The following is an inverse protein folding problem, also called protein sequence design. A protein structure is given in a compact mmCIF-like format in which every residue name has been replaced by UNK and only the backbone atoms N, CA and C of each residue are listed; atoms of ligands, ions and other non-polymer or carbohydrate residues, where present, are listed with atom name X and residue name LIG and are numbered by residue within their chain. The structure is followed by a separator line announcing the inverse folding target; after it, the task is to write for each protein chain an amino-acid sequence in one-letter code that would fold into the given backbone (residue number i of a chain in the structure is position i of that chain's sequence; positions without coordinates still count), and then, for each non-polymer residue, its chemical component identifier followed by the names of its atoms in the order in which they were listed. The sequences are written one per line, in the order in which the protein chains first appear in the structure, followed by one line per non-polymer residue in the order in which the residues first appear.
data_IF_145440867124
#
_entry.id   IF_145440867124
#
_cell.length_a   1.000
_cell.length_b   1.000
_cell.length_c   1.000
_cell.angle_alpha   90.00
_cell.angle_beta   90.00
_cell.angle_gamma   90.00
#
_symmetry.space_group_name_H-M   'P 1'
#
loop_
_entity.id
_entity.type
_entity.pdbx_description
1 polymer ?
#
# COMPACT_ATOMS: atom_id res chain seq x y z
N UNK A 1 13.27 -9.22 15.60
CA UNK A 1 12.04 -9.95 15.28
C UNK A 1 12.23 -10.29 13.86
N UNK A 2 10.79 -10.73 13.20
CA UNK A 2 10.34 -11.31 12.11
C UNK A 2 9.00 -11.26 11.83
N UNK A 3 8.38 -10.17 10.54
CA UNK A 3 6.92 -9.92 10.23
C UNK A 3 7.28 -10.49 9.23
N UNK A 4 5.79 -11.45 8.94
CA UNK A 4 5.48 -11.92 7.39
C UNK A 4 4.03 -11.38 6.90
N UNK A 5 3.85 -11.12 5.55
CA UNK A 5 2.60 -10.83 4.69
C UNK A 5 3.01 -10.77 3.29
N UNK A 6 1.69 -10.92 3.06
CA UNK A 6 1.52 -11.38 1.49
C UNK A 6 1.23 -10.12 0.60
N UNK A 7 1.95 -10.35 -0.31
CA UNK A 7 2.54 -9.33 -1.51
C UNK A 7 1.10 -9.11 -1.98
N UNK A 8 -0.02 -8.07 -2.26
CA UNK A 8 -0.92 -7.91 -2.96
C UNK A 8 -0.93 -7.87 -4.48
N UNK A 9 0.31 -8.12 -4.95
CA UNK A 9 0.35 -7.66 -6.28
C UNK A 9 0.59 -9.25 -7.05
N UNK A 10 1.12 -10.07 -6.37
CA UNK A 10 1.55 -11.55 -6.74
C UNK A 10 1.35 -12.62 -5.35
N UNK A 11 1.17 -12.15 -4.23
CA UNK A 11 0.47 -13.33 -3.47
C UNK A 11 1.67 -14.19 -2.89
N UNK A 12 2.92 -13.56 -3.19
CA UNK A 12 4.14 -14.27 -2.37
C UNK A 12 4.36 -13.91 -1.22
N UNK A 13 5.28 -14.62 -0.29
CA UNK A 13 5.11 -13.58 1.20
C UNK A 13 6.55 -13.37 1.37
N UNK A 14 6.01 -12.02 1.80
CA UNK A 14 7.72 -11.05 2.16
C UNK A 14 7.42 -10.91 3.50
N UNK A 15 8.76 -10.93 3.55
CA UNK A 15 9.44 -10.99 5.07
C UNK A 15 10.07 -9.67 5.43
N UNK A 16 9.93 -8.71 6.60
CA UNK A 16 10.52 -7.67 7.63
C UNK A 16 11.32 -8.13 8.44
N UNK A 17 12.58 -7.84 8.57
CA UNK A 17 13.86 -8.43 9.51
C UNK A 17 14.13 -7.04 10.42
N UNK A 18 13.59 -6.91 11.61
CA UNK A 18 13.21 -6.09 12.68
C UNK A 18 14.50 -6.40 13.61
N UNK A 19 15.69 -5.30 14.02
CA UNK A 19 16.48 -5.63 14.98
C UNK A 19 15.42 -4.99 16.28
N UNK A 20 16.04 -5.71 17.31
CA UNK A 20 15.53 -5.12 18.68
C UNK A 20 15.48 -3.76 18.86
N UNK A 21 16.52 -2.82 18.54
CA UNK A 21 16.59 -1.57 18.71
C UNK A 21 15.04 -0.59 17.86
N UNK A 22 15.35 -1.33 16.39
CA UNK A 22 13.94 -0.59 15.45
C UNK A 22 12.71 -1.30 16.29
N UNK A 23 12.47 -2.31 16.74
CA UNK A 23 10.91 -2.56 17.41
C UNK A 23 11.07 -1.59 18.32
N UNK A 24 11.80 -1.26 19.07
CA UNK A 24 11.57 0.13 20.58
C UNK A 24 11.13 0.98 19.99
N UNK A 25 12.01 1.13 18.47
CA UNK A 25 12.22 2.93 18.22
C UNK A 25 10.81 3.05 17.50
N UNK A 26 9.93 1.69 17.23
CA UNK A 26 9.00 1.32 16.20
C UNK A 26 7.72 1.43 17.46
N UNK A 27 7.79 0.96 18.57
CA UNK A 27 7.08 1.22 20.02
C UNK A 27 7.01 2.31 20.47
N UNK A 28 7.86 3.22 20.76
CA UNK A 28 8.29 4.27 21.12
C UNK A 28 7.23 5.55 20.32
N UNK A 29 7.77 5.49 19.06
CA UNK A 29 6.69 6.33 18.27
C UNK A 29 5.34 6.13 17.94
N UNK A 30 4.57 4.53 18.17
CA UNK A 30 3.39 4.51 18.04
C UNK A 30 2.79 5.50 19.01
N UNK A 31 3.80 5.09 20.50
CA UNK A 31 3.47 5.31 21.87
C UNK A 31 3.34 7.04 22.16
N UNK A 32 4.25 7.48 21.79
CA UNK A 32 4.40 8.82 21.60
C UNK A 32 3.74 9.67 20.87
N UNK A 33 3.74 9.02 19.49
CA UNK A 33 3.02 10.42 18.45
C UNK A 33 1.24 9.68 17.96
N UNK A 34 0.86 8.73 18.94
CA UNK A 34 -0.44 7.74 18.79
C UNK A 34 -0.46 7.38 17.33
N UNK A 35 0.82 7.29 16.25
CA UNK A 35 0.83 6.94 14.96
C UNK A 35 1.57 5.67 14.44
N UNK A 36 0.78 4.68 13.92
CA UNK A 36 1.41 3.81 13.08
C UNK A 36 2.12 4.23 11.93
N UNK A 37 3.55 3.69 12.21
CA UNK A 37 4.65 3.81 11.42
C UNK A 37 4.50 2.79 9.94
N UNK A 38 4.98 3.88 9.05
CA UNK A 38 4.91 3.12 7.55
C UNK A 38 6.30 2.26 6.78
N UNK A 39 6.49 1.59 6.51
CA UNK A 39 7.89 1.09 6.56
C UNK A 39 7.58 0.43 4.66
N UNK A 40 9.21 0.92 4.22
CA UNK A 40 9.24 0.33 2.85
C UNK A 40 9.72 -0.99 2.79
N UNK A 41 9.22 -1.59 1.94
CA UNK A 41 9.62 -3.38 1.80
C UNK A 41 9.94 -3.86 0.76
N UNK A 42 10.07 -4.79 0.23
CA UNK A 42 10.09 -5.31 -1.36
C UNK A 42 9.88 -6.77 -1.34
N UNK A 43 8.74 -7.25 -2.06
CA UNK A 43 8.95 -8.68 -2.06
C UNK A 43 9.99 -9.58 -2.94
N UNK A 44 10.08 -10.89 -2.68
CA UNK A 44 10.74 -11.88 -3.33
C UNK A 44 11.05 -11.43 -4.98
N UNK A 45 9.40 -10.90 -5.64
CA UNK A 45 9.84 -10.72 -6.97
C UNK A 45 9.77 -9.37 -7.08
N UNK A 46 10.48 -8.64 -6.27
CA UNK A 46 10.95 -7.22 -6.20
C UNK A 46 9.80 -6.47 -6.31
N UNK A 47 8.65 -6.37 -6.00
CA UNK A 47 7.52 -5.61 -5.70
C UNK A 47 7.66 -4.56 -4.86
N UNK A 48 7.66 -3.13 -4.87
CA UNK A 48 8.03 -2.35 -3.24
C UNK A 48 6.50 -2.40 -2.75
N UNK A 49 6.65 -2.30 -1.59
CA UNK A 49 5.76 -2.38 -0.60
C UNK A 49 5.92 -1.52 0.71
N UNK A 50 4.61 -0.65 0.84
CA UNK A 50 4.33 0.06 2.07
C UNK A 50 3.56 -0.62 2.91
N UNK A 51 4.56 -1.05 3.91
CA UNK A 51 3.50 -1.85 5.61
C UNK A 51 3.36 -0.91 6.18
N UNK A 52 2.35 -0.88 6.92
CA UNK A 52 2.17 -0.04 8.21
C UNK A 52 2.49 -1.31 9.13
N UNK A 53 2.58 -0.67 10.29
CA UNK A 53 2.67 -1.27 11.68
C UNK A 53 1.62 -1.12 12.85
N UNK A 54 1.42 -1.82 13.48
CA UNK A 54 1.06 -1.70 14.38
C UNK A 54 1.24 -2.14 15.69
N UNK A 55 0.99 -1.35 17.20
CA UNK A 55 1.66 -2.45 18.46
C UNK A 55 0.39 -2.45 19.04
N UNK A 56 0.01 -3.87 20.03
CA UNK A 56 -0.83 -4.00 20.45
C UNK A 56 -0.96 -5.37 21.34
N UNK A 57 -0.49 -4.70 23.24
CA UNK A 57 -0.87 -6.28 23.75
C UNK A 57 0.28 -6.52 23.79
N UNK A 58 1.61 -5.46 23.54
CA UNK A 58 2.93 -5.97 24.21
C UNK A 58 3.47 -6.67 22.87
N UNK A 59 2.53 -6.88 21.58
CA UNK A 59 3.07 -7.50 20.11
C UNK A 59 3.47 -6.25 18.98
N UNK A 60 4.07 -6.24 18.13
CA UNK A 60 4.45 -6.03 16.89
C UNK A 60 3.58 -6.35 15.71
N UNK A 61 2.98 -5.80 15.27
CA UNK A 61 2.08 -6.68 13.64
C UNK A 61 2.29 -5.58 12.67
N UNK A 62 1.19 -6.07 11.59
CA UNK A 62 1.50 -5.61 10.55
C UNK A 62 -0.08 -4.86 10.19
N UNK A 63 -0.13 -4.00 9.49
CA UNK A 63 -1.83 -3.31 9.87
C UNK A 63 -2.31 -3.56 8.32
N UNK A 64 -1.64 -2.89 7.69
CA UNK A 64 -1.68 -2.73 5.99
C UNK A 64 -0.58 -2.71 5.57
N UNK A 65 -0.63 -3.60 3.87
CA UNK A 65 0.34 -3.79 2.91
C UNK A 65 -0.25 -3.07 1.68
N UNK A 66 0.23 -2.27 0.83
CA UNK A 66 -0.28 -1.32 -0.11
C UNK A 66 0.83 -1.12 -1.42
N UNK A 67 0.62 -1.39 -2.49
CA UNK A 67 1.79 -0.60 -3.47
C UNK A 67 1.71 0.71 -3.55
N UNK A 68 2.92 1.61 -3.62
CA UNK A 68 2.88 2.44 -4.11
C UNK A 68 2.79 2.58 -5.58
N UNK A 69 1.62 4.05 -5.89
CA UNK A 69 1.25 4.05 -7.31
C UNK A 69 2.21 4.94 -7.52
N UNK A 70 3.08 5.29 -8.86
CA UNK A 70 4.05 5.55 -9.25
C UNK A 70 3.01 6.72 -10.24
N UNK A 71 3.56 8.25 -9.61
CA UNK A 71 3.03 8.96 -10.44
C UNK A 71 3.17 9.13 -11.50
N UNK A 72 1.90 8.40 -12.52
CA UNK A 72 2.46 8.61 -14.33
C UNK A 72 1.70 6.83 -14.61
N UNK A 73 1.93 6.16 -13.65
CA UNK A 73 1.46 4.43 -13.99
C UNK A 73 -0.42 5.16 -13.93
N UNK A 74 -0.80 5.57 -14.82
CA UNK A 74 -2.02 5.54 -15.46
C UNK A 74 -1.96 4.47 -16.34
N UNK A 75 -3.03 3.09 -15.75
CA UNK A 75 -3.37 2.00 -16.10
C UNK A 75 -4.03 2.65 -17.93
N UNK A 76 -2.89 2.58 -18.75
CA UNK A 76 -3.12 2.89 -20.52
C UNK A 76 -4.17 1.76 -20.87
N UNK A 77 -4.99 1.10 -20.25
CA UNK A 77 -5.90 0.35 -20.48
C UNK A 77 -7.63 0.63 -20.63
N UNK A 78 -7.96 1.83 -20.05
CA UNK A 78 -8.92 2.37 -20.63
C UNK A 78 -9.23 3.72 -21.01
N UNK A 79 -9.42 3.50 -22.35
CA UNK A 79 -9.81 4.73 -23.12
C UNK A 79 -10.87 5.27 -22.48
N UNK A 80 -10.43 6.99 -21.78
CA UNK A 80 -11.28 7.77 -21.63
C UNK A 80 -12.65 8.09 -22.67
N UNK A 81 -13.83 7.78 -22.02
CA UNK A 81 -14.76 8.27 -22.82
C UNK A 81 -14.76 9.44 -22.96
N UNK A 82 -14.94 9.62 -23.89
CA UNK A 82 -14.72 11.71 -24.31
C UNK A 82 -16.28 11.63 -23.45
N UNK A 83 -15.60 13.26 -22.14
CA UNK A 83 -16.39 13.63 -21.57
C UNK A 83 -18.05 13.89 -22.12
N UNK A 84 -18.12 14.32 -23.25
CA UNK A 84 -19.20 14.56 -23.68
C UNK A 84 -19.94 13.70 -24.60
N UNK A 85 -19.56 12.47 -24.27
CA UNK A 85 -20.05 10.86 -25.41
C UNK A 85 -21.54 10.79 -24.91
N UNK A 86 -21.71 11.10 -23.20
CA UNK A 86 -23.21 10.34 -22.81
C UNK A 86 -24.13 11.78 -22.89
N UNK A 87 -23.83 13.10 -22.87
CA UNK A 87 -24.75 14.39 -23.17
C UNK A 87 -25.08 14.05 -24.88
N UNK A 88 -24.46 12.99 -25.61
CA UNK A 88 -25.35 13.19 -26.95
C UNK A 88 -26.02 12.13 -27.20
N UNK A 89 -25.49 10.73 -26.29
CA UNK A 89 -26.35 9.76 -26.26
C UNK A 89 -27.54 9.85 -25.58
N UNK A 90 -28.01 10.76 -24.40
CA UNK A 90 -29.03 11.03 -23.68
C UNK A 90 -30.07 12.44 -24.55
N UNK A 91 -29.44 12.84 -24.98
CA UNK A 91 -30.07 14.19 -25.97
C UNK A 91 -30.17 13.87 -27.76
N UNK A 92 -29.82 12.86 -28.19
CA UNK A 92 -30.37 13.05 -29.50
C UNK A 92 -29.26 13.70 -30.31
N UNK A 93 -28.63 14.36 -30.30
CA UNK A 93 -27.81 15.51 -30.75
C UNK A 93 -26.67 14.75 -32.21
N UNK A 94 -27.61 13.71 -32.61
CA UNK A 94 -26.52 13.28 -33.93
C UNK A 94 -27.29 13.45 -35.02
N UNK A 95 -26.59 14.52 -35.62
CA UNK A 95 -26.70 14.57 -37.76
C UNK A 95 -24.89 14.51 -37.40
#
# INVERSE_FOLDING_TARGET
MELTFSCPKCSTGAVIHLSDEEVKNIQETIIDKGRSPTLLSRCKNGHELLVTLYFRDGELGVRDVVMPIEPGSTDESKQKPNELDWVRHTFGGGK
#
